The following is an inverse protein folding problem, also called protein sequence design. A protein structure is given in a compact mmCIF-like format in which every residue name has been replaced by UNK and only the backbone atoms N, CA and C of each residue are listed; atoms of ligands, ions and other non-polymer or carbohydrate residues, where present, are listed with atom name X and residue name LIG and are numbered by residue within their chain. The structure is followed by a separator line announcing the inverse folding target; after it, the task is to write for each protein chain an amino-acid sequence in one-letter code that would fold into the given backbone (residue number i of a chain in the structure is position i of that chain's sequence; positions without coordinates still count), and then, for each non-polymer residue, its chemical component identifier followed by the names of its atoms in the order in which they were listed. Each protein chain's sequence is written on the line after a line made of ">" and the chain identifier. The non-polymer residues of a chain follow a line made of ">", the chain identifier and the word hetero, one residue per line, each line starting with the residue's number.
data_IF_523577192277
#
_entry.id   IF_523577192277
#
_cell.length_a   1.000
_cell.length_b   1.000
_cell.length_c   1.000
_cell.angle_alpha   90.00
_cell.angle_beta   90.00
_cell.angle_gamma   90.00
#
_symmetry.space_group_name_H-M   'P 1'
#
loop_
_entity.id
_entity.type
_entity.pdbx_description
1 polymer ?
#
# COMPACT_ATOMS: atom_id res chain seq x y z
N UNK A 1 -3.20 -16.09 11.83
CA UNK A 1 -4.42 -16.33 10.82
C UNK A 1 -4.80 -14.65 10.25
N UNK A 2 -4.48 -13.45 10.88
CA UNK A 2 -4.83 -12.30 10.36
C UNK A 2 -4.35 -11.74 9.23
N UNK A 3 -3.20 -11.83 8.83
CA UNK A 3 -1.94 -11.62 8.08
C UNK A 3 -2.71 -11.93 6.58
N UNK A 4 -3.60 -13.59 6.39
CA UNK A 4 -3.98 -13.32 4.83
C UNK A 4 -5.34 -12.71 4.12
N UNK A 5 -5.64 -11.85 5.32
CA UNK A 5 -6.97 -10.93 4.87
C UNK A 5 -6.49 -9.84 4.65
N UNK A 6 -5.48 -9.43 5.12
CA UNK A 6 -5.01 -7.79 5.04
C UNK A 6 -4.25 -7.59 4.14
N UNK A 7 -3.29 -8.88 3.77
CA UNK A 7 -2.59 -8.69 2.53
C UNK A 7 -3.52 -8.80 1.22
N UNK A 8 -4.79 -9.77 1.32
CA UNK A 8 -5.87 -9.46 -0.35
C UNK A 8 -6.29 -8.32 -0.27
N UNK A 9 -6.73 -7.82 1.00
CA UNK A 9 -7.22 -6.26 0.61
C UNK A 9 -6.23 -5.54 0.21
N UNK A 10 -5.28 -5.37 0.20
CA UNK A 10 -3.93 -4.76 -0.04
C UNK A 10 -3.93 -4.91 -1.26
N UNK A 11 -3.70 -6.45 -1.99
CA UNK A 11 -3.38 -6.55 -3.25
C UNK A 11 -4.66 -6.16 -3.90
N UNK A 12 -5.78 -6.21 -3.12
CA UNK A 12 -6.89 -5.71 -4.28
C UNK A 12 -6.94 -3.73 -4.74
N UNK A 13 -6.36 -3.31 -3.49
CA UNK A 13 -6.13 -1.99 -3.23
C UNK A 13 -5.30 -1.12 -4.08
N UNK A 14 -4.00 -2.23 -4.09
CA UNK A 14 -2.94 -1.36 -4.93
C UNK A 14 -2.84 -1.86 -6.73
N UNK A 15 -3.77 -3.19 -7.07
CA UNK A 15 -3.35 -3.33 -8.15
C UNK A 15 -3.51 -2.62 -9.58
N UNK A 16 -2.77 -2.78 -10.10
CA UNK A 16 -2.11 -1.77 -10.96
C UNK A 16 -3.43 -1.40 -11.96
N UNK A 17 -4.01 -0.15 -12.35
CA UNK A 17 -4.96 0.28 -13.19
C UNK A 17 -4.30 0.34 -14.57
N UNK A 18 -3.45 0.41 -14.97
CA UNK A 18 -2.36 0.53 -16.30
C UNK A 18 -3.00 1.82 -16.77
N UNK A 19 -3.37 2.56 -16.00
CA UNK A 19 -3.20 4.24 -16.11
C UNK A 19 -2.70 4.96 -15.20
N UNK A 20 -1.31 5.23 -15.51
CA UNK A 20 -0.29 6.11 -14.17
C UNK A 20 -0.87 7.47 -13.72
N UNK A 21 -1.39 8.26 -14.63
CA UNK A 21 -2.17 9.74 -14.99
C UNK A 21 -2.60 9.45 -13.88
N UNK A 22 -3.96 8.62 -13.58
CA UNK A 22 -5.01 8.79 -13.16
C UNK A 22 -5.04 8.06 -12.01
N UNK A 23 -4.57 6.72 -11.62
CA UNK A 23 -4.55 6.13 -10.21
C UNK A 23 -2.91 6.45 -9.42
N UNK A 24 -2.12 7.35 -9.82
CA UNK A 24 -0.66 7.65 -9.35
C UNK A 24 -0.16 6.66 -8.38
N UNK A 25 -0.54 5.51 -7.95
CA UNK A 25 0.35 3.99 -7.50
C UNK A 25 1.81 4.12 -7.62
N UNK A 26 1.85 4.33 -9.02
CA UNK A 26 3.63 4.13 -9.52
C UNK A 26 4.42 5.32 -8.51
N UNK A 27 3.50 6.58 -8.45
CA UNK A 27 4.33 7.87 -8.05
C UNK A 27 4.49 7.48 -5.96
N UNK A 28 3.59 6.57 -5.88
CA UNK A 28 3.93 5.85 -4.08
C UNK A 28 4.92 4.78 -3.97
N UNK A 29 4.94 3.85 -5.07
CA UNK A 29 5.75 2.90 -4.61
C UNK A 29 6.87 3.25 -5.34
N UNK A 30 7.45 4.10 -6.19
CA UNK A 30 8.32 4.65 -6.25
C UNK A 30 9.27 3.10 -6.61
N UNK A 31 8.99 2.10 -7.20
CA UNK A 31 9.55 1.22 -7.89
C UNK A 31 9.60 0.10 -6.41
N UNK A 32 9.05 0.13 -5.48
CA UNK A 32 9.00 -0.93 -4.12
C UNK A 32 7.70 -1.77 -4.59
N UNK A 33 7.58 -3.02 -3.96
CA UNK A 33 6.03 -3.24 -3.68
C UNK A 33 5.26 -3.30 -2.30
N UNK A 34 3.47 -2.73 -3.06
CA UNK A 34 2.85 -2.69 -1.84
C UNK A 34 2.93 -3.21 -0.42
N UNK A 35 3.71 -4.60 -0.61
CA UNK A 35 3.63 -5.59 0.61
C UNK A 35 5.14 -5.00 1.34
N UNK A 36 6.29 -4.14 0.45
CA UNK A 36 6.76 -3.59 1.43
C UNK A 36 6.41 -2.27 2.39
N UNK A 37 5.55 -1.83 1.25
CA UNK A 37 5.24 -0.14 1.72
C UNK A 37 4.49 -0.86 3.05
N UNK A 38 3.63 -2.15 3.07
CA UNK A 38 2.18 -2.10 4.09
C UNK A 38 2.83 -2.96 4.69
N UNK A 39 3.71 -3.25 4.72
CA UNK A 39 4.42 -4.57 5.92
C UNK A 39 3.75 -4.63 7.28
N UNK A 40 3.59 -3.16 7.91
CA UNK A 40 3.25 -3.01 9.54
C UNK A 40 1.31 -2.94 9.20
N UNK A 41 1.03 -3.09 8.05
CA UNK A 41 -0.28 -3.02 8.29
C UNK A 41 -0.43 -4.59 7.67
N UNK A 42 -0.25 -5.35 7.35
CA UNK A 42 -0.31 -6.65 6.83
C UNK A 42 0.00 -7.57 8.34
N UNK A 43 0.89 -7.23 9.03
CA UNK A 43 1.12 -7.42 10.28
C UNK A 43 0.43 -7.36 11.21
N UNK A 44 -0.69 -6.02 11.41
CA UNK A 44 -1.46 -5.63 12.21
C UNK A 44 -0.47 -4.70 13.10
N UNK A 45 0.84 -4.05 12.45
CA UNK A 45 1.36 -3.69 13.90
C UNK A 45 0.90 -1.78 13.35
N UNK A 46 0.49 -1.14 12.04
CA UNK A 46 -0.09 0.41 12.42
C UNK A 46 -1.43 0.04 11.33
N UNK A 47 -2.06 1.02 11.45
CA UNK A 47 -3.46 1.21 10.11
C UNK A 47 -2.69 1.60 8.73
N UNK A 48 -3.46 0.89 8.12
CA UNK A 48 -3.24 1.42 6.72
C UNK A 48 -3.14 3.14 6.47
N UNK A 49 -4.25 4.15 7.17
CA UNK A 49 -4.24 5.06 6.88
C UNK A 49 -3.07 5.84 7.68
N UNK A 50 -2.47 5.63 8.67
CA UNK A 50 -1.24 6.11 9.34
C UNK A 50 -0.18 5.66 8.31
N UNK A 51 -0.02 4.48 7.65
CA UNK A 51 1.26 3.85 6.95
C UNK A 51 0.96 4.87 5.22
N UNK A 52 -0.46 5.54 4.95
CA UNK A 52 -0.84 5.95 3.84
C UNK A 52 -0.26 7.38 4.17
N UNK A 53 -0.76 8.39 5.41
CA UNK A 53 -0.48 9.75 5.14
C UNK A 53 1.18 9.88 5.40
N UNK A 54 1.81 8.52 5.89
CA UNK A 54 3.66 8.92 6.16
C UNK A 54 4.14 9.18 5.22
N UNK A 55 3.44 8.46 3.91
CA UNK A 55 4.26 8.03 2.50
C UNK A 55 4.10 9.19 1.98
N UNK A 56 3.00 10.07 1.77
CA UNK A 56 2.60 11.21 1.80
C UNK A 56 3.02 12.31 2.21
N UNK A 57 3.65 12.53 3.57
CA UNK A 57 4.48 13.33 4.10
C UNK A 57 5.78 13.57 3.74
N UNK A 58 6.36 12.45 3.78
CA UNK A 58 7.81 12.40 3.54
C UNK A 58 7.91 12.45 1.78
N UNK A 59 7.41 13.67 1.22
CA UNK A 59 7.63 14.35 0.53
C UNK A 59 9.04 14.88 -0.31
#
# INVERSE_FOLDING_TARGET
>A
MHTRRAFGLLLNEWKCLHNCELCGKCHVLKGRSEEILYTDYIDGNRSYMDITLEIRSNK
#
